data_IF_082312202684
#
_entry.id   IF_082312202684
#
_cell.length_a   1.000
_cell.length_b   1.000
_cell.length_c   1.000
_cell.angle_alpha   90.00
_cell.angle_beta   90.00
_cell.angle_gamma   90.00
#
_symmetry.space_group_name_H-M   'P 1'
#
loop_
_entity.id
_entity.type
_entity.pdbx_description
1 polymer ?
#
# COMPACT_ATOMS: atom_id res chain seq x y z
N UNK A 1 9.85 13.97 5.50
CA UNK A 1 10.56 14.20 4.25
C UNK A 1 11.67 15.50 4.02
N UNK A 2 12.51 16.08 3.65
CA UNK A 2 12.87 17.35 3.31
C UNK A 2 11.72 18.59 2.27
N UNK A 3 10.99 17.41 2.19
CA UNK A 3 9.84 18.63 1.04
C UNK A 3 8.48 19.25 1.98
N UNK A 4 8.32 18.19 3.15
CA UNK A 4 7.36 18.47 3.83
C UNK A 4 8.03 19.47 5.23
N UNK A 5 8.92 19.07 5.10
CA UNK A 5 9.71 20.21 6.64
C UNK A 5 9.53 21.92 6.20
N UNK A 6 10.33 21.97 4.61
CA UNK A 6 10.33 23.09 4.33
C UNK A 6 9.02 23.62 3.85
N UNK A 7 7.79 23.03 3.36
CA UNK A 7 6.80 23.31 3.60
C UNK A 7 6.25 24.08 4.71
N UNK A 8 6.20 23.11 5.77
CA UNK A 8 5.74 23.79 7.26
C UNK A 8 6.61 25.57 7.23
N UNK A 9 7.29 26.02 7.08
CA UNK A 9 8.56 26.60 7.55
C UNK A 9 7.87 28.10 6.32
N UNK A 10 7.58 27.47 5.12
CA UNK A 10 6.81 28.39 4.08
C UNK A 10 5.09 28.89 4.94
N UNK A 11 4.29 27.74 4.78
CA UNK A 11 2.46 27.79 5.06
C UNK A 11 2.73 28.77 6.59
N UNK A 12 3.89 28.43 7.56
CA UNK A 12 3.90 29.65 8.93
C UNK A 12 4.21 30.83 8.17
N UNK A 13 4.96 31.26 7.80
CA UNK A 13 5.63 32.62 7.11
C UNK A 13 4.35 33.02 6.26
N UNK A 14 3.45 32.39 5.53
CA UNK A 14 2.40 33.22 4.60
C UNK A 14 1.12 32.78 5.69
N UNK A 15 0.98 32.17 6.66
CA UNK A 15 0.22 32.48 7.36
C UNK A 15 0.20 33.32 8.17
N UNK A 16 1.63 34.20 9.22
CA UNK A 16 1.31 35.07 9.79
C UNK A 16 1.57 35.98 8.95
N UNK A 17 1.94 36.34 7.29
CA UNK A 17 1.63 37.53 6.42
C UNK A 17 0.06 37.79 6.63
N UNK A 18 -0.54 36.90 6.21
CA UNK A 18 -2.20 37.23 6.06
C UNK A 18 -2.80 37.23 7.28
N UNK A 19 -2.30 36.59 8.49
CA UNK A 19 -3.04 36.83 9.75
C UNK A 19 -3.02 39.01 10.01
N UNK A 20 -1.56 39.40 9.22
CA UNK A 20 -1.32 40.82 9.91
C UNK A 20 -2.47 41.56 8.31
N UNK A 21 -2.28 41.42 7.40
CA UNK A 21 -3.18 42.22 6.38
C UNK A 21 -4.94 41.57 6.19
N UNK A 22 -4.79 42.77 5.78
CA UNK A 22 -6.51 43.18 5.69
C UNK A 22 -6.83 43.21 4.64
N UNK A 23 -8.19 42.85 3.59
CA UNK A 23 -8.75 43.35 2.61
C UNK A 23 -7.85 43.05 0.93
N UNK A 24 -7.47 43.94 0.37
CA UNK A 24 -6.91 44.29 -1.02
C UNK A 24 -5.22 44.00 -0.47
N UNK A 25 -4.70 43.93 0.66
CA UNK A 25 -3.33 43.86 0.66
C UNK A 25 -3.39 42.14 0.86
N UNK A 26 -4.45 41.44 1.24
CA UNK A 26 -4.35 39.91 0.62
C UNK A 26 -4.03 39.39 -0.60
N UNK A 27 -4.46 39.99 -2.12
CA UNK A 27 -4.20 39.66 -3.36
C UNK A 27 -2.82 39.17 -3.72
N UNK A 28 -2.01 40.30 -3.43
CA UNK A 28 -0.39 40.11 -3.66
C UNK A 28 -0.06 39.10 -3.04
N UNK A 29 -0.04 38.27 -1.92
CA UNK A 29 0.16 37.53 -0.76
C UNK A 29 -0.34 36.52 -1.46
N UNK A 30 -1.58 35.94 -1.88
CA UNK A 30 -2.32 34.90 -2.68
C UNK A 30 -1.90 34.49 -3.80
N UNK A 31 -1.46 35.66 -4.44
CA UNK A 31 -0.60 35.29 -6.23
C UNK A 31 0.62 35.03 -5.66
N UNK A 32 1.28 35.31 -4.71
CA UNK A 32 3.07 35.01 -4.09
C UNK A 32 2.70 34.04 -3.74
N UNK A 33 1.94 33.17 -2.73
CA UNK A 33 1.56 32.09 -2.02
C UNK A 33 1.50 31.05 -3.48
N UNK A 34 0.54 31.23 -4.22
CA UNK A 34 0.18 30.41 -5.23
C UNK A 34 1.18 30.21 -6.62
N UNK A 35 2.35 31.44 -6.57
CA UNK A 35 3.72 31.29 -7.58
C UNK A 35 4.75 30.34 -6.91
N UNK A 36 4.86 30.19 -5.88
CA UNK A 36 6.13 29.94 -5.11
C UNK A 36 6.28 28.47 -5.48
N UNK A 37 7.53 27.84 -6.11
CA UNK A 37 7.67 26.69 -6.47
C UNK A 37 7.89 25.49 -5.10
N UNK A 38 7.58 25.99 -3.78
CA UNK A 38 8.25 24.64 -3.16
C UNK A 38 7.44 24.45 -2.04
N UNK A 39 5.87 25.35 -2.27
CA UNK A 39 4.31 25.19 -1.57
C UNK A 39 2.97 24.74 -2.43
N UNK A 40 3.06 23.47 -1.92
CA UNK A 40 1.89 22.69 -2.40
C UNK A 40 0.34 22.80 -1.28
N UNK A 41 0.75 22.93 -0.06
CA UNK A 41 -0.51 23.13 0.36
C UNK A 41 -1.23 24.52 1.04
N UNK A 42 -2.61 24.84 0.90
CA UNK A 42 -2.94 25.66 1.02
C UNK A 42 -4.03 26.11 2.04
N UNK A 43 -4.45 24.74 2.61
CA UNK A 43 -5.70 24.88 3.45
C UNK A 43 -4.89 25.66 4.80
N UNK A 44 -4.26 25.99 5.53
CA UNK A 44 -4.03 26.63 6.26
C UNK A 44 -4.07 28.33 6.12
N UNK A 45 -3.70 28.54 4.94
CA UNK A 45 -3.50 29.92 4.48
C UNK A 45 -5.20 29.69 4.46
N UNK A 46 -5.89 29.22 3.86
CA UNK A 46 -7.29 29.45 3.34
C UNK A 46 -8.30 29.46 4.28
N UNK A 47 -7.62 28.92 5.27
CA UNK A 47 -8.47 28.68 6.92
C UNK A 47 -8.71 30.15 7.75
N UNK A 48 -7.91 30.92 7.21
CA UNK A 48 -7.24 32.46 7.90
C UNK A 48 -8.63 33.27 8.34
N UNK A 49 -9.21 33.75 8.73
CA UNK A 49 -10.39 34.40 8.62
C UNK A 49 -10.18 35.68 7.61
N UNK A 50 -9.41 36.77 8.05
CA UNK A 50 -9.05 37.82 6.72
C UNK A 50 -9.05 36.93 5.77
N UNK A 51 -8.66 36.07 5.04
CA UNK A 51 -8.92 35.64 3.68
C UNK A 51 -10.19 35.10 3.44
N UNK A 52 -10.69 34.62 4.16
CA UNK A 52 -12.51 34.14 4.64
C UNK A 52 -13.38 35.52 4.34
N UNK A 53 -12.66 36.68 4.65
CA UNK A 53 -13.48 37.99 4.73
C UNK A 53 -13.23 38.45 3.41
N UNK A 54 -12.34 38.16 2.35
CA UNK A 54 -12.81 38.34 0.84
C UNK A 54 -14.33 38.23 0.45
N UNK A 55 -14.67 36.90 0.38
CA UNK A 55 -15.67 36.25 0.39
C UNK A 55 -16.64 37.64 0.01
N UNK A 56 -17.52 37.83 -1.02
CA UNK A 56 -18.61 38.95 -1.41
C UNK A 56 -17.85 40.21 -1.66
N UNK A 57 -16.50 40.41 -1.34
CA UNK A 57 -15.59 41.86 -1.97
C UNK A 57 -15.57 41.75 -3.33
N UNK A 58 -15.18 42.82 -3.99
CA UNK A 58 -14.57 43.14 -5.03
C UNK A 58 -13.25 41.90 -5.62
N UNK A 59 -13.03 41.43 -4.31
CA UNK A 59 -11.45 40.14 -4.01
C UNK A 59 -11.55 38.95 -3.85
N UNK A 60 -13.26 38.53 -4.34
CA UNK A 60 -13.84 36.69 -4.18
C UNK A 60 -12.98 36.16 -5.14
N UNK A 61 -12.79 36.93 -6.12
CA UNK A 61 -12.00 35.57 -7.43
C UNK A 61 -10.36 35.42 -6.77
N UNK A 62 -9.88 35.99 -5.99
CA UNK A 62 -8.33 35.22 -5.40
C UNK A 62 -8.94 34.10 -4.65
N UNK A 63 -9.76 34.49 -3.46
CA UNK A 63 -10.34 33.82 -2.79
C UNK A 63 -10.80 32.10 -3.69
N UNK A 64 -11.61 32.52 -4.80
CA UNK A 64 -11.69 30.52 -5.86
C UNK A 64 -10.09 31.05 -6.17
N UNK A 65 -9.48 31.81 -6.57
CA UNK A 65 -8.06 30.62 -7.06
C UNK A 65 -7.41 29.82 -5.80
N UNK A 66 -7.66 31.08 -4.54
CA UNK A 66 -6.93 29.80 -3.47
C UNK A 66 -7.94 28.32 -3.41
N UNK A 67 -8.89 28.52 -3.04
CA UNK A 67 -9.89 26.75 -2.90
C UNK A 67 -9.78 26.19 -4.45
N UNK A 68 -9.69 26.81 -5.36
CA UNK A 68 -9.12 25.75 -6.74
C UNK A 68 -7.38 25.37 -6.21
N UNK A 69 -6.61 25.96 -6.00
CA UNK A 69 -5.05 25.89 -5.68
C UNK A 69 -5.30 24.75 -4.14
N UNK A 70 -6.03 24.78 -3.40
CA UNK A 70 -6.47 23.50 -2.33
C UNK A 70 -6.68 22.55 -2.75
N UNK A 71 -7.88 22.77 -3.60
CA UNK A 71 -9.01 20.96 -4.00
C UNK A 71 -9.43 20.97 -5.43
N UNK A 72 -9.04 21.67 -5.52
CA UNK A 72 -9.79 22.17 -7.22
C UNK A 72 -8.04 21.36 -8.66
N UNK A 73 -8.84 21.30 -9.59
CA UNK A 73 -7.67 20.63 -11.13
C UNK A 73 -7.29 21.56 -11.79
N UNK A 74 -6.23 21.34 -13.32
CA UNK A 74 -6.64 22.47 -13.97
C UNK A 74 -7.49 22.27 -14.92
N UNK A 75 -8.24 21.09 -14.98
CA UNK A 75 -9.33 20.85 -15.81
C UNK A 75 -10.74 21.75 -14.78
N UNK A 76 -10.89 22.13 -14.07
CA UNK A 76 -11.48 22.48 -13.22
C UNK A 76 -11.54 24.37 -13.73
N UNK A 77 -10.36 24.75 -13.75
CA UNK A 77 -10.01 25.76 -13.94
C UNK A 77 -10.38 26.21 -15.46
N UNK A 78 -9.94 25.31 -16.67
CA UNK A 78 -10.20 25.76 -17.70
C UNK A 78 -11.91 26.02 -17.79
N UNK A 79 -12.42 24.59 -17.28
CA UNK A 79 -13.80 25.18 -17.01
C UNK A 79 -14.77 26.10 -16.64
N UNK A 80 -14.11 26.89 -15.84
CA UNK A 80 -14.21 28.14 -15.06
C UNK A 80 -13.38 29.39 -15.66
N UNK A 81 -12.82 29.33 -16.42
CA UNK A 81 -11.86 30.29 -16.88
C UNK A 81 -12.50 31.84 -17.22
N UNK A 82 -13.23 32.14 -17.54
CA UNK A 82 -14.09 33.23 -17.78
C UNK A 82 -14.35 33.55 -16.34
N UNK A 83 -14.70 32.82 -15.10
CA UNK A 83 -14.69 33.47 -14.06
C UNK A 83 -13.54 33.76 -12.80
N UNK A 84 -12.21 33.35 -13.32
CA UNK A 84 -11.22 33.85 -12.72
C UNK A 84 -10.03 34.11 -13.62
N UNK A 85 -9.69 34.53 -12.73
CA UNK A 85 -8.24 35.95 -12.86
C UNK A 85 -7.38 34.91 -14.01
N UNK A 86 -6.88 34.98 -15.07
CA UNK A 86 -5.61 34.67 -15.60
C UNK A 86 -4.27 34.48 -14.61
N UNK A 87 -4.27 32.98 -14.58
CA UNK A 87 -3.03 32.45 -14.27
C UNK A 87 -1.76 32.84 -14.66
N UNK A 88 -0.54 33.36 -14.21
CA UNK A 88 0.51 33.53 -14.28
C UNK A 88 1.48 31.94 -14.75
N UNK A 89 2.49 31.72 -15.50
CA UNK A 89 2.97 30.35 -15.89
C UNK A 89 3.62 30.12 -14.65
N UNK A 90 3.95 29.95 -13.82
CA UNK A 90 4.33 29.58 -12.77
C UNK A 90 2.99 29.09 -11.93
N UNK A 91 1.68 29.61 -11.88
CA UNK A 91 0.42 29.46 -11.40
C UNK A 91 -0.40 28.47 -11.92
N UNK A 92 0.52 27.96 -13.56
CA UNK A 92 -0.01 27.05 -14.27
C UNK A 92 0.15 25.81 -13.95
N UNK A 93 1.75 26.25 -14.21
CA UNK A 93 2.65 24.83 -13.85
C UNK A 93 1.97 24.19 -12.47
N UNK A 94 1.88 24.89 -11.03
CA UNK A 94 1.94 24.89 -9.80
C UNK A 94 0.32 23.74 -10.23
N UNK A 95 -0.71 24.35 -10.50
CA UNK A 95 -1.98 24.05 -10.80
C UNK A 95 -1.58 22.76 -11.51
N UNK A 96 -1.30 22.20 -12.72
CA UNK A 96 -0.87 21.22 -13.43
C UNK A 96 0.22 20.09 -12.29
N UNK A 97 0.86 20.46 -11.51
CA UNK A 97 1.68 19.24 -10.67
C UNK A 97 0.77 18.92 -9.57
N UNK A 98 -0.18 19.61 -9.19
CA UNK A 98 -1.24 19.33 -8.16
C UNK A 98 -2.24 18.45 -8.54
N UNK A 99 -2.70 18.36 -10.24
CA UNK A 99 -3.79 17.67 -11.06
C UNK A 99 -2.52 16.43 -10.88
N UNK A 100 -1.59 16.32 -10.80
CA UNK A 100 -0.84 15.20 -10.95
C UNK A 100 -0.88 14.25 -9.46
N UNK A 101 -0.85 15.19 -8.63
CA UNK A 101 -1.31 14.83 -7.22
C UNK A 101 -2.22 14.05 -6.98
N UNK A 102 -3.51 14.94 -7.04
CA UNK A 102 -4.73 14.53 -6.89
C UNK A 102 -5.12 12.96 -8.03
N UNK A 103 -4.61 13.14 -8.91
CA UNK A 103 -4.54 11.62 -10.23
C UNK A 103 -4.29 10.40 -9.53
N UNK A 104 -2.58 11.12 -8.75
CA UNK A 104 -2.49 9.66 -7.76
C UNK A 104 -2.54 9.33 -6.52
N UNK A 105 -3.46 10.21 -5.89
CA UNK A 105 -4.59 9.77 -4.72
C UNK A 105 -5.53 8.85 -4.92
N UNK A 106 -5.87 8.58 -6.21
CA UNK A 106 -7.03 7.60 -6.28
C UNK A 106 -6.57 6.59 -7.21
N UNK A 107 -5.36 6.40 -8.00
CA UNK A 107 -4.59 5.62 -9.01
C UNK A 107 -3.14 5.29 -8.74
N UNK A 108 -2.38 4.65 -8.35
CA UNK A 108 -1.07 3.96 -8.48
C UNK A 108 -1.03 4.23 -10.09
N UNK A 109 -1.86 3.38 -11.39
CA UNK A 109 -1.37 3.71 -12.38
C UNK A 109 -1.88 4.16 -12.98
N UNK A 110 -1.20 6.01 -13.82
CA UNK A 110 -2.23 6.90 -14.43
C UNK A 110 -1.49 6.27 -15.61
N UNK A 111 -2.15 6.20 -17.07
CA UNK A 111 -2.60 6.41 -18.36
C UNK A 111 -1.83 7.40 -19.22
N UNK A 112 -1.35 7.51 -20.34
CA UNK A 112 -0.61 8.97 -20.39
C UNK A 112 -1.66 9.28 -21.13
N UNK A 113 -2.86 8.71 -21.69
CA UNK A 113 -3.86 9.52 -22.02
C UNK A 113 -4.85 10.12 -21.49
N UNK A 114 -5.08 9.49 -20.32
CA UNK A 114 -5.54 10.72 -19.29
C UNK A 114 -4.72 12.07 -18.15
N UNK A 115 -3.54 11.51 -18.00
CA UNK A 115 -2.69 12.57 -17.92
C UNK A 115 -2.35 13.67 -18.98
N UNK A 116 -2.50 13.47 -20.45
CA UNK A 116 -2.53 14.66 -21.36
C UNK A 116 -3.67 15.45 -21.31
N UNK A 117 -5.06 14.35 -21.44
CA UNK A 117 -6.33 15.50 -21.19
C UNK A 117 -6.30 16.46 -19.93
N UNK A 118 -5.97 16.09 -18.93
CA UNK A 118 -6.25 16.50 -17.62
C UNK A 118 -5.06 17.53 -17.15
N UNK A 119 -3.98 17.51 -17.85
CA UNK A 119 -2.62 18.27 -17.99
C UNK A 119 -3.05 19.21 -19.37
N UNK A 120 -4.00 19.32 -20.24
CA UNK A 120 -3.88 19.70 -21.31
C UNK A 120 -2.44 19.57 -22.34
N UNK A 121 -1.77 18.57 -22.52
CA UNK A 121 -0.63 18.34 -22.78
C UNK A 121 -0.80 17.53 -24.68
N UNK A 122 -0.25 17.93 -25.44
CA UNK A 122 -0.14 17.77 -26.85
C UNK A 122 0.79 16.35 -27.41
N UNK A 123 1.82 16.27 -26.35
CA UNK A 123 2.64 14.81 -26.86
C UNK A 123 3.56 14.13 -25.98
N UNK A 124 3.71 12.82 -26.31
CA UNK A 124 4.19 11.97 -24.81
C UNK A 124 5.21 12.63 -23.91
N UNK A 125 5.95 13.27 -25.10
CA UNK A 125 7.41 13.94 -24.86
C UNK A 125 7.48 15.34 -23.59
N UNK A 126 6.16 16.20 -24.19
CA UNK A 126 5.98 16.95 -23.42
C UNK A 126 5.80 16.31 -21.76
N UNK A 127 4.62 15.42 -21.64
CA UNK A 127 4.19 14.87 -20.53
C UNK A 127 5.58 13.85 -19.89
N UNK A 128 6.16 13.27 -20.61
CA UNK A 128 7.58 13.00 -19.99
C UNK A 128 8.45 13.84 -19.49
N UNK A 129 8.87 15.15 -19.91
CA UNK A 129 9.79 16.25 -19.57
C UNK A 129 8.94 16.89 -18.57
N UNK A 130 7.86 16.46 -18.27
CA UNK A 130 6.85 17.68 -17.65
C UNK A 130 6.75 16.99 -15.88
N UNK A 131 6.85 15.48 -15.97
CA UNK A 131 6.90 14.80 -15.02
C UNK A 131 8.09 14.53 -14.25
N UNK A 132 8.83 14.63 -14.90
CA UNK A 132 10.68 14.28 -14.43
C UNK A 132 10.75 15.60 -14.03
N UNK A 133 10.84 16.73 -14.82
CA UNK A 133 11.33 18.18 -14.55
C UNK A 133 10.59 18.91 -13.30
N UNK A 134 9.10 18.65 -13.41
CA UNK A 134 8.74 20.03 -12.75
C UNK A 134 7.52 18.82 -11.75
N UNK A 135 7.41 17.41 -11.75
CA UNK A 135 6.80 16.92 -10.30
C UNK A 135 8.05 15.77 -10.04
N UNK A 136 8.96 15.44 -10.45
CA UNK A 136 10.09 14.08 -9.61
C UNK A 136 11.09 14.88 -9.00
N UNK A 137 11.56 15.97 -10.25
CA UNK A 137 12.98 17.02 -9.23
C UNK A 137 12.12 17.82 -8.22
N UNK A 138 10.92 18.40 -8.07
CA UNK A 138 10.77 18.78 -7.53
C UNK A 138 10.07 18.24 -6.00
N UNK A 139 10.40 16.68 -6.32
CA UNK A 139 9.87 16.12 -4.97
C UNK A 139 8.52 15.36 -4.90
N UNK A 140 7.53 15.80 -5.52
CA UNK A 140 6.45 15.78 -5.37
C UNK A 140 6.00 14.08 -5.56
N UNK A 141 6.50 13.39 -6.65
CA UNK A 141 6.02 12.10 -7.05
C UNK A 141 7.18 11.68 -7.07
N UNK A 142 7.28 10.53 -7.21
CA UNK A 142 7.92 9.43 -7.47
C UNK A 142 7.48 8.43 -8.08
N UNK A 143 8.27 7.70 -9.06
CA UNK A 143 7.77 6.19 -9.62
C UNK A 143 8.15 6.07 -10.69
N UNK A 144 7.72 5.13 -11.69
CA UNK A 144 8.40 4.67 -13.51
C UNK A 144 7.66 5.30 -14.20
N UNK A 145 8.22 5.53 -15.68
CA UNK A 145 7.59 5.91 -16.48
C UNK A 145 7.61 4.56 -17.56
N UNK A 146 6.26 3.93 -17.70
CA UNK A 146 6.50 2.73 -19.30
C UNK A 146 5.94 2.87 -20.24
N UNK A 147 6.65 3.30 -21.29
CA UNK A 147 6.28 3.89 -22.25
C UNK A 147 5.93 3.21 -23.21
N UNK A 148 5.74 1.57 -22.79
CA UNK A 148 5.43 0.91 -23.57
C UNK A 148 4.07 -0.02 -23.50
N UNK A 149 3.73 0.20 -22.33
CA UNK A 149 1.97 0.51 -21.71
C UNK A 149 1.32 1.79 -21.44
N UNK A 150 2.39 3.00 -21.96
CA UNK A 150 1.93 4.08 -21.97
C UNK A 150 1.60 4.55 -20.63
N UNK A 151 2.15 4.28 -19.19
CA UNK A 151 1.95 4.59 -18.02
C UNK A 151 2.46 5.24 -17.29
N UNK A 152 2.35 5.69 -15.86
CA UNK A 152 3.27 6.32 -15.19
C UNK A 152 2.87 5.75 -14.00
N UNK A 153 3.78 4.76 -13.44
CA UNK A 153 3.63 3.55 -12.00
C UNK A 153 3.90 4.87 -10.89
N UNK A 154 2.77 4.85 -10.08
CA UNK A 154 3.32 6.27 -8.84
C UNK A 154 3.53 4.77 -7.48
N UNK A 155 4.83 5.17 -7.69
CA UNK A 155 5.37 4.89 -5.84
C UNK A 155 4.85 5.72 -4.80
N UNK A 156 5.24 7.02 -5.23
CA UNK A 156 5.04 7.82 -4.44
C UNK A 156 4.06 9.07 -4.94
N UNK A 157 3.27 9.60 -4.12
CA UNK A 157 2.76 11.07 -4.16
C UNK A 157 2.66 11.91 -2.96
N UNK A 158 3.15 12.60 -2.55
CA UNK A 158 2.61 13.82 -1.92
C UNK A 158 1.76 14.00 -1.46
N UNK A 159 1.10 14.22 -0.32
CA UNK A 159 0.07 14.79 0.35
C UNK A 159 0.22 16.01 -0.19
N UNK A 160 -1.54 16.94 -0.54
CA UNK A 160 -1.89 18.19 -0.89
C UNK A 160 -2.60 18.91 -0.11
N UNK A 161 -3.62 18.72 0.04
CA UNK A 161 -5.02 18.94 1.13
C UNK A 161 -6.06 18.63 1.08
N UNK A 162 -6.42 18.31 2.55
CA UNK A 162 -7.52 17.46 2.84
C UNK A 162 -8.54 18.26 2.76
N UNK A 163 -9.31 17.70 1.96
CA UNK A 163 -11.00 18.69 1.32
C UNK A 163 -11.44 18.22 2.98
N UNK A 164 -12.77 18.81 2.77
CA UNK A 164 -13.75 18.93 3.79
C UNK A 164 -14.70 17.17 4.08
N UNK A 165 -14.68 16.70 4.97
CA UNK A 165 -14.78 14.87 5.27
C UNK A 165 -13.96 14.10 4.92
N UNK A 166 -12.92 14.42 4.18
CA UNK A 166 -11.93 13.22 3.75
C UNK A 166 -11.33 12.56 4.89
N UNK A 167 -11.27 13.33 5.94
CA UNK A 167 -10.85 12.99 7.20
C UNK A 167 -11.03 11.50 7.72
N UNK A 168 -12.58 11.39 7.50
CA UNK A 168 -13.44 10.43 8.10
C UNK A 168 -13.45 9.23 7.26
N UNK A 169 -12.97 9.26 5.35
CA UNK A 169 -12.57 8.46 4.55
C UNK A 169 -11.07 7.68 5.46
N UNK A 170 -10.37 8.47 5.43
CA UNK A 170 -8.81 8.00 6.49
C UNK A 170 -8.84 7.48 7.42
N UNK A 171 -10.04 7.53 8.27
CA UNK A 171 -9.71 6.96 9.56
C UNK A 171 -10.41 5.58 9.40
N UNK A 172 -11.83 5.41 8.25
CA UNK A 172 -12.36 4.05 8.16
C UNK A 172 -11.55 3.35 7.53
N UNK A 173 -10.45 3.77 6.34
CA UNK A 173 -9.74 2.91 5.59
C UNK A 173 -8.62 2.28 6.48
N UNK A 174 -7.75 3.56 7.37
CA UNK A 174 -7.06 2.65 8.14
C UNK A 174 -7.65 1.78 9.34
N UNK A 175 -8.72 2.05 9.96
CA UNK A 175 -9.74 0.62 10.77
C UNK A 175 -9.84 -0.48 9.70
N UNK A 176 -10.21 -0.38 8.31
CA UNK A 176 -10.55 -2.08 7.59
C UNK A 176 -9.05 -2.80 7.35
N UNK A 177 -8.21 -1.86 7.26
CA UNK A 177 -6.80 -2.10 6.81
C UNK A 177 -6.21 -3.00 8.20
N UNK A 178 -6.32 -2.47 9.71
CA UNK A 178 -6.06 -3.12 10.75
C UNK A 178 -7.14 -4.08 11.03
N UNK A 179 -8.52 -4.03 10.77
CA UNK A 179 -8.76 -5.33 10.94
C UNK A 179 -8.40 -6.56 10.24
N UNK A 180 -7.80 -6.31 8.89
CA UNK A 180 -7.78 -6.82 8.09
C UNK A 180 -6.79 -7.70 7.96
N UNK A 181 -5.13 -7.36 8.54
CA UNK A 181 -4.39 -7.60 9.12
C UNK A 181 -4.29 -8.57 10.26
N UNK A 182 -4.77 -8.24 11.42
CA UNK A 182 -5.49 -8.67 12.68
C UNK A 182 -5.81 -10.35 11.98
N UNK A 183 -7.06 -9.96 10.98
CA UNK A 183 -7.99 -11.51 10.40
C UNK A 183 -6.89 -12.28 9.89
N UNK A 184 -5.62 -11.58 8.99
CA UNK A 184 -4.53 -12.31 8.69
C UNK A 184 -3.65 -12.85 9.83
N UNK A 185 -3.63 -12.39 10.58
CA UNK A 185 -2.56 -13.05 11.42
C UNK A 185 -3.13 -13.69 12.71
N UNK A 186 -4.72 -14.09 12.87
CA UNK A 186 -5.45 -14.61 13.24
C UNK A 186 -5.14 -16.04 12.58
N UNK A 187 -5.47 -15.92 11.23
CA UNK A 187 -5.46 -16.95 10.15
C UNK A 187 -4.06 -17.76 10.00
N UNK A 188 -2.68 -17.00 10.10
CA UNK A 188 -1.78 -17.97 10.03
C UNK A 188 -1.66 -18.78 11.44
N UNK A 189 -1.88 -17.90 12.43
CA UNK A 189 -1.96 -18.40 13.93
C UNK A 189 -2.53 -20.08 13.75
N UNK A 190 -4.05 -19.76 13.48
CA UNK A 190 -4.67 -20.93 13.64
C UNK A 190 -4.13 -21.89 12.44
N UNK A 191 -3.46 -21.69 11.42
CA UNK A 191 -2.96 -22.49 9.85
C UNK A 191 -1.52 -22.92 10.96
N UNK A 192 -0.92 -22.78 11.73
CA UNK A 192 0.78 -22.93 12.37
C UNK A 192 -0.38 -23.94 13.52
N UNK A 193 -1.50 -23.53 14.51
CA UNK A 193 -1.74 -24.78 15.19
C UNK A 193 -1.75 -26.11 14.46
N UNK A 194 -2.80 -25.95 13.65
CA UNK A 194 -3.09 -27.14 12.88
C UNK A 194 -1.86 -27.90 12.41
N UNK A 195 -1.29 -26.91 11.61
CA UNK A 195 0.48 -27.77 10.82
C UNK A 195 1.04 -28.21 12.26
N UNK A 196 0.94 -27.69 13.82
CA UNK A 196 1.74 -28.33 14.98
C UNK A 196 0.54 -29.71 15.12
N UNK A 197 -0.20 -29.87 15.68
CA UNK A 197 -1.32 -30.90 15.31
C UNK A 197 -1.11 -31.82 14.99
N UNK A 198 -1.26 -31.38 13.27
CA UNK A 198 -0.76 -32.84 12.36
C UNK A 198 0.47 -33.31 12.68
N UNK A 199 0.98 -32.63 12.38
CA UNK A 199 2.48 -33.02 13.07
C UNK A 199 2.89 -34.10 13.75
N UNK A 200 2.37 -33.64 15.38
CA UNK A 200 1.70 -34.90 16.40
C UNK A 200 1.33 -36.28 16.20
N UNK A 201 0.22 -35.45 15.25
CA UNK A 201 -0.73 -36.65 15.17
C UNK A 201 -0.05 -37.67 14.49
N UNK A 202 1.35 -37.11 13.09
CA UNK A 202 1.80 -38.13 12.00
C UNK A 202 2.84 -38.40 12.80
N UNK A 203 3.78 -38.17 13.30
CA UNK A 203 4.76 -38.79 14.89
C UNK A 203 4.30 -39.52 15.66
N UNK A 204 2.97 -39.56 16.56
CA UNK A 204 2.65 -40.55 17.08
C UNK A 204 2.21 -41.67 16.08
N UNK A 205 1.33 -41.60 15.27
CA UNK A 205 0.77 -42.28 14.34
C UNK A 205 1.89 -43.59 13.33
N UNK A 206 3.07 -42.75 13.09
CA UNK A 206 4.48 -43.30 12.74
C UNK A 206 5.24 -44.36 13.83
N UNK A 207 5.29 -43.33 14.81
CA UNK A 207 5.88 -44.48 15.96
C UNK A 207 5.12 -45.89 16.32
N UNK A 208 3.66 -45.75 16.33
CA UNK A 208 2.55 -46.83 16.41
C UNK A 208 2.72 -47.93 15.13
N UNK A 209 2.65 -47.41 13.63
CA UNK A 209 3.35 -48.71 12.98
C UNK A 209 4.31 -49.51 13.34
N UNK A 210 5.96 -48.15 13.56
CA UNK A 210 6.97 -48.74 13.67
C UNK A 210 7.06 -50.12 14.97
N UNK A 211 5.85 -49.33 15.65
CA UNK A 211 6.18 -50.36 17.53
C UNK A 211 5.59 -51.77 16.60
N UNK A 212 4.40 -51.58 16.00
CA UNK A 212 3.65 -52.60 15.62
C UNK A 212 4.46 -53.57 14.39
N UNK A 213 5.40 -53.28 13.47
CA UNK A 213 6.62 -53.63 12.71
C UNK A 213 7.51 -54.28 13.88
N UNK A 214 8.00 -53.56 14.49
CA UNK A 214 8.79 -54.41 15.55
C UNK A 214 7.85 -55.80 16.42
N UNK A 215 6.82 -55.98 16.43
CA UNK A 215 6.38 -56.80 17.15
C UNK A 215 6.06 -57.92 15.95
N UNK A 216 5.58 -57.52 15.06
CA UNK A 216 5.88 -59.06 14.06
C UNK A 216 6.76 -59.26 13.73
N UNK A 217 8.14 -58.46 13.63
CA UNK A 217 9.38 -58.85 13.47
C UNK A 217 9.79 -59.88 14.42
N UNK A 218 9.39 -59.92 15.87
CA UNK A 218 9.58 -60.36 17.27
C UNK A 218 8.90 -61.70 17.03
N UNK A 219 7.65 -61.47 17.01
CA UNK A 219 7.07 -63.27 16.56
C UNK A 219 6.97 -63.90 15.60
N UNK A 220 7.57 -63.30 14.77
CA UNK A 220 8.03 -64.13 13.43
C UNK A 220 9.13 -65.03 13.68
N UNK A 221 10.30 -63.82 14.41
CA UNK A 221 11.43 -64.82 14.58
C UNK A 221 11.45 -65.59 16.05
N UNK A 222 10.11 -66.13 16.83
CA UNK A 222 9.83 -66.50 17.79
C UNK A 222 9.14 -67.73 17.27
N UNK A 223 8.71 -67.72 16.36
CA UNK A 223 7.91 -68.72 15.32
C UNK A 223 8.83 -69.68 14.72
N UNK A 224 9.73 -68.84 13.99
CA UNK A 224 10.62 -69.59 13.44
C UNK A 224 11.83 -70.30 14.20
N UNK A 225 11.90 -69.78 15.37
CA UNK A 225 12.93 -70.56 16.92
C UNK A 225 11.88 -72.08 17.04
N UNK A 226 10.98 -71.67 17.42
CA UNK A 226 10.09 -73.22 17.61
C UNK A 226 9.48 -73.85 16.71
N UNK A 227 9.72 -73.89 15.52
CA UNK A 227 9.31 -74.76 14.11
C UNK A 227 10.62 -75.04 14.60
N UNK A 228 11.81 -74.89 14.74
CA UNK A 228 13.37 -75.51 15.14
C UNK A 228 13.73 -76.46 15.66
N UNK A 229 12.42 -76.85 16.81
CA UNK A 229 12.94 -77.59 17.81
C UNK A 229 12.26 -78.74 17.76
N UNK A 230 12.82 -80.44 17.51
CA UNK A 230 12.12 -81.56 17.10
C UNK A 230 11.64 -82.22 18.31
N UNK A 231 10.48 -82.76 17.86
CA UNK A 231 9.85 -83.20 19.53
C UNK A 231 10.19 -84.64 19.15
N UNK A 232 11.14 -84.88 20.19
CA UNK A 232 11.66 -86.77 20.19
C UNK A 232 10.65 -87.19 20.87
N UNK A 233 9.16 -87.73 20.40
CA UNK A 233 8.42 -89.03 21.20
C UNK A 233 9.26 -90.30 20.98
N UNK A 234 9.85 -90.78 21.99
CA UNK A 234 10.56 -92.02 21.90
C UNK A 234 9.66 -93.28 22.76
N UNK A 235 8.74 -93.88 21.90
CA UNK A 235 8.08 -94.69 22.39
C UNK A 235 8.36 -96.15 21.36
N UNK A 236 8.65 -97.24 21.88
CA UNK A 236 8.07 -98.58 21.42
C UNK A 236 8.76 -99.39 19.85
N UNK A 237 9.15 -100.42 20.17
CA UNK A 237 8.90 -101.75 20.48
C UNK A 237 10.26 -102.76 19.73
N UNK A 238 10.06 -103.78 20.39
CA UNK A 238 10.68 -105.38 20.75
C UNK A 238 11.03 -105.54 19.02
N UNK A 239 12.27 -106.28 19.03
CA UNK A 239 11.56 -107.68 18.40
C UNK A 239 12.51 -108.95 18.31
N UNK A 240 12.24 -110.05 19.09
CA UNK A 240 12.90 -110.97 19.40
C UNK A 240 13.08 -111.99 18.03
N UNK A 241 14.35 -112.89 18.03
CA UNK A 241 14.23 -114.18 18.72
C UNK A 241 15.60 -114.68 18.20
N UNK A 242 15.95 -115.23 19.21
CA UNK A 242 16.68 -116.80 19.18
C UNK A 242 18.06 -117.24 17.98
N UNK A 243 19.16 -118.06 18.32
CA UNK A 243 19.86 -119.00 18.36
C UNK A 243 21.17 -119.30 19.41
N UNK A 244 20.99 -119.92 19.78
CA UNK A 244 21.31 -121.70 20.70
C UNK A 244 22.96 -122.12 19.64
N UNK A 245 23.40 -122.72 20.92
CA UNK A 245 24.18 -123.39 20.90
C UNK A 245 25.97 -123.17 20.67
N UNK A 246 27.07 -123.51 21.21
CA UNK A 246 27.53 -124.28 21.92
C UNK A 246 28.25 -123.74 23.62
#
# INVERSE_FOLDING_TARGET
MDIEQKQADLIDHFVKQASALQGSALCPLIAEATSNTSLFAFSEILAIPSVLQLEGTSNSVYLDVLRLFAHGTWSDYKRNAGCLPQLVPEQVLKLKQLTVLTLAETNKVLPYDQLMQELDVTNVRELEDFLINECMYAGIVRGKLDQLRRCFEVQFAAGRDLRPGQLGSMIHTLSNWLATSDNLLMSIQEKIKWADSMSELDKKHRKEVEDRVEEVKKSLSLKLQTVSRPTLTSEGMRRSTLNLVE
#
